data_IF_065343800246
#
_entry.id   IF_065343800246
#
_cell.length_a   1.000
_cell.length_b   1.000
_cell.length_c   1.000
_cell.angle_alpha   90.00
_cell.angle_beta   90.00
_cell.angle_gamma   90.00
#
_symmetry.space_group_name_H-M   'P 1'
#
loop_
_entity.id
_entity.type
_entity.pdbx_description
1 polymer ?
#
# COMPACT_ATOMS: atom_id res chain seq x y z
N UNK A 1 24.93 -5.48 -3.48
CA UNK A 1 25.06 -3.85 -3.54
C UNK A 1 24.60 -2.82 -2.84
N UNK A 2 24.92 -1.69 -2.20
CA UNK A 2 24.73 -0.64 -1.00
C UNK A 2 24.33 0.50 -2.23
N UNK A 3 23.44 0.98 -2.24
CA UNK A 3 22.66 1.91 -2.41
C UNK A 3 22.12 2.96 -0.90
N UNK A 4 23.08 4.18 -0.61
CA UNK A 4 22.64 4.53 0.39
C UNK A 4 22.33 6.17 -0.02
N UNK A 5 21.21 6.58 0.09
CA UNK A 5 20.79 8.16 0.08
C UNK A 5 21.27 9.23 1.56
N UNK A 6 21.55 10.10 1.49
CA UNK A 6 22.13 11.21 2.65
C UNK A 6 21.25 12.30 2.04
N UNK A 7 20.60 13.26 3.13
CA UNK A 7 19.89 14.26 3.12
C UNK A 7 18.25 13.89 2.36
N UNK A 8 17.56 12.78 2.53
CA UNK A 8 16.24 12.77 1.41
C UNK A 8 17.04 13.01 0.31
N UNK A 9 18.17 11.66 -0.26
CA UNK A 9 18.16 12.02 -1.57
C UNK A 9 16.78 11.99 -2.53
N UNK A 10 16.66 12.08 -3.42
CA UNK A 10 15.31 12.24 -3.92
C UNK A 10 15.83 11.93 -5.89
N UNK A 11 15.21 10.93 -6.15
CA UNK A 11 15.35 10.43 -7.77
C UNK A 11 14.17 10.69 -7.91
N UNK A 12 13.75 11.58 -9.19
CA UNK A 12 12.63 11.74 -10.73
C UNK A 12 13.06 11.24 -11.44
N UNK A 13 11.76 10.01 -11.97
CA UNK A 13 12.04 9.29 -13.58
C UNK A 13 11.23 10.24 -14.09
N UNK A 14 12.38 10.37 -15.54
CA UNK A 14 11.88 11.63 -16.22
C UNK A 14 10.98 10.17 -17.65
N UNK A 15 10.13 10.63 -18.29
CA UNK A 15 9.73 10.10 -19.84
C UNK A 15 9.04 8.71 -19.49
N UNK A 16 8.53 8.52 -17.33
CA UNK A 16 7.60 7.69 -17.43
C UNK A 16 8.73 6.13 -17.42
N UNK A 17 9.58 6.26 -17.05
CA UNK A 17 10.09 5.25 -16.96
C UNK A 17 10.52 4.70 -15.24
N UNK A 18 10.53 3.49 -14.89
CA UNK A 18 10.97 2.65 -13.60
C UNK A 18 12.34 3.73 -12.88
N UNK A 19 12.08 4.43 -11.61
CA UNK A 19 13.44 4.75 -10.94
C UNK A 19 14.51 4.14 -10.79
N UNK A 20 13.99 3.08 -10.14
CA UNK A 20 14.92 1.90 -9.85
C UNK A 20 14.30 0.34 -10.28
N UNK A 21 15.35 -0.08 -10.56
CA UNK A 21 15.29 -1.69 -11.16
C UNK A 21 16.57 -2.46 -10.22
N UNK A 22 15.72 -3.14 -9.15
CA UNK A 22 17.17 -4.45 -8.51
C UNK A 22 16.92 -5.84 -9.60
N UNK A 23 17.94 -6.18 -9.77
CA UNK A 23 17.90 -7.60 -11.03
C UNK A 23 17.70 -8.51 -9.40
N UNK A 24 17.26 -10.12 -9.52
CA UNK A 24 16.95 -11.20 -9.27
C UNK A 24 18.80 -11.61 -8.45
N UNK A 25 18.82 -10.73 -7.50
CA UNK A 25 20.15 -10.67 -6.92
C UNK A 25 20.32 -10.95 -5.40
N UNK A 26 21.27 -11.82 -4.53
CA UNK A 26 21.47 -11.54 -3.51
C UNK A 26 21.76 -9.97 -2.45
N UNK A 27 20.94 -9.62 -1.81
CA UNK A 27 22.37 -8.71 -0.49
C UNK A 27 21.82 -7.09 -0.84
N UNK A 28 21.23 -6.92 -2.15
CA UNK A 28 21.17 -5.50 -2.15
C UNK A 28 20.24 -4.84 -1.14
N UNK A 29 21.04 -3.63 -0.97
CA UNK A 29 20.78 -2.85 0.46
C UNK A 29 19.89 -1.32 -0.13
N UNK A 30 18.75 -0.61 -0.53
CA UNK A 30 18.48 0.21 -0.74
C UNK A 30 17.96 0.83 0.55
N UNK A 31 19.00 2.54 0.81
CA UNK A 31 18.52 3.01 2.06
C UNK A 31 18.46 4.49 1.97
N UNK A 32 17.14 5.01 2.78
CA UNK A 32 17.07 6.65 2.85
C UNK A 32 16.91 7.21 1.08
N UNK A 33 16.03 6.83 0.47
CA UNK A 33 15.85 7.44 -0.65
C UNK A 33 14.25 8.02 -0.78
N UNK A 34 14.01 9.14 -1.25
CA UNK A 34 12.77 9.20 -1.95
C UNK A 34 12.59 9.44 -3.37
N UNK A 35 11.78 8.95 -3.83
CA UNK A 35 11.29 8.80 -5.34
C UNK A 35 9.94 9.52 -5.41
N UNK A 36 10.15 10.58 -6.02
CA UNK A 36 8.94 11.02 -6.40
C UNK A 36 8.97 11.31 -8.23
N UNK A 37 7.29 11.05 -8.10
CA UNK A 37 7.16 10.48 -9.57
C UNK A 37 7.28 11.96 -10.47
N UNK A 38 7.54 11.67 -11.54
CA UNK A 38 7.40 12.46 -12.89
C UNK A 38 6.02 12.63 -13.38
N UNK A 39 6.01 13.77 -14.60
CA UNK A 39 4.65 14.12 -14.86
C UNK A 39 4.60 13.42 -16.02
N UNK A 40 5.49 12.44 -16.46
CA UNK A 40 4.61 11.28 -17.11
C UNK A 40 4.31 9.84 -16.62
N UNK A 41 3.55 9.30 -16.70
CA UNK A 41 3.21 8.08 -15.73
C UNK A 41 4.30 7.06 -16.26
N UNK A 42 4.87 6.55 -14.90
CA UNK A 42 5.55 5.40 -14.89
C UNK A 42 4.91 3.91 -14.64
N UNK A 43 4.74 3.14 -15.07
CA UNK A 43 4.39 1.85 -15.00
C UNK A 43 4.28 1.11 -13.21
N UNK A 44 5.45 1.49 -12.80
CA UNK A 44 6.06 1.74 -11.51
C UNK A 44 6.86 2.39 -11.02
N UNK A 45 7.58 2.84 -9.96
CA UNK A 45 8.48 4.04 -9.58
C UNK A 45 9.56 2.88 -8.97
N UNK A 46 9.63 1.70 -8.12
CA UNK A 46 10.20 0.81 -7.77
C UNK A 46 10.27 -0.61 -8.41
N UNK A 47 11.09 -1.30 -8.53
CA UNK A 47 10.38 -2.67 -8.80
C UNK A 47 12.01 -3.59 -8.01
N UNK A 48 11.64 -4.65 -7.46
CA UNK A 48 12.58 -5.57 -6.76
C UNK A 48 12.39 -6.78 -7.19
N UNK A 49 13.37 -7.26 -7.69
CA UNK A 49 13.47 -8.05 -8.19
C UNK A 49 12.36 -8.21 -9.84
N UNK A 50 12.88 -8.37 -10.99
CA UNK A 50 12.27 -8.64 -11.95
C UNK A 50 10.83 -9.30 -11.77
N UNK A 51 9.68 -8.87 -12.74
CA UNK A 51 8.57 -10.09 -13.05
C UNK A 51 8.82 -11.42 -13.17
N UNK A 52 8.17 -12.32 -12.60
CA UNK A 52 8.17 -13.93 -12.51
C UNK A 52 9.47 -14.11 -11.53
N UNK A 53 10.58 -13.03 -11.03
CA UNK A 53 11.17 -13.52 -10.40
C UNK A 53 10.99 -14.71 -9.09
N UNK A 54 12.00 -16.27 -8.78
CA UNK A 54 11.35 -17.27 -8.05
C UNK A 54 12.82 -17.70 -7.72
N UNK A 55 14.16 -16.77 -7.63
CA UNK A 55 15.09 -17.53 -6.93
C UNK A 55 14.52 -17.23 -5.20
N UNK A 56 15.39 -18.28 -4.20
CA UNK A 56 15.22 -17.49 -3.09
C UNK A 56 16.38 -16.99 -2.57
N UNK A 57 15.98 -15.86 -1.48
CA UNK A 57 17.11 -15.21 -0.79
C UNK A 57 17.30 -15.15 0.85
N UNK A 58 16.76 -16.43 1.15
CA UNK A 58 16.61 -16.39 2.49
C UNK A 58 17.91 -16.39 3.36
N UNK A 59 19.04 -16.60 2.94
CA UNK A 59 20.43 -16.84 3.65
C UNK A 59 21.11 -15.18 3.08
N UNK A 60 20.71 -14.89 2.38
CA UNK A 60 21.08 -12.86 2.12
C UNK A 60 19.62 -12.04 1.50
N UNK A 61 19.13 -11.48 2.09
CA UNK A 61 18.17 -10.88 1.31
C UNK A 61 18.17 -9.34 1.11
N UNK A 62 17.58 -9.34 0.02
CA UNK A 62 17.71 -7.79 -0.30
C UNK A 62 16.42 -6.93 0.35
N UNK A 63 17.33 -6.04 1.09
CA UNK A 63 16.22 -5.05 1.96
C UNK A 63 15.84 -3.50 0.98
N UNK A 64 14.62 -3.17 1.60
CA UNK A 64 14.22 -1.62 1.46
C UNK A 64 13.81 -0.61 2.47
N UNK A 65 14.37 0.12 3.19
CA UNK A 65 14.85 0.84 4.42
C UNK A 65 14.46 1.94 3.88
N UNK A 66 13.82 2.73 4.76
CA UNK A 66 13.75 4.40 3.73
C UNK A 66 13.37 4.68 3.25
N UNK A 67 13.14 3.87 2.23
CA UNK A 67 12.69 4.44 1.00
C UNK A 67 11.43 4.75 0.93
N UNK A 68 10.83 6.26 0.37
CA UNK A 68 9.78 6.77 0.20
C UNK A 68 9.30 6.92 -1.31
N UNK A 69 8.46 6.71 -1.52
CA UNK A 69 7.13 7.20 -2.77
C UNK A 69 6.68 8.52 -2.72
N UNK A 70 7.02 9.76 -2.99
CA UNK A 70 5.69 10.77 -3.18
C UNK A 70 5.51 10.90 -5.10
N UNK A 71 3.73 10.34 -4.85
CA UNK A 71 2.55 11.04 -6.27
C UNK A 71 2.26 12.18 -6.16
N UNK A 72 2.65 13.42 -6.48
CA UNK A 72 2.17 14.31 -6.67
C UNK A 72 2.68 15.57 -5.85
N UNK A 73 1.98 16.59 -5.33
CA UNK A 73 2.11 17.52 -4.28
C UNK A 73 3.12 18.67 -4.54
N UNK A 74 4.52 18.44 -5.47
CA UNK A 74 5.58 19.02 -5.92
C UNK A 74 5.20 19.41 -7.37
N UNK A 75 3.84 19.24 -8.07
CA UNK A 75 3.72 19.29 -9.24
C UNK A 75 2.71 18.21 -9.68
N UNK A 76 2.08 17.47 -10.93
CA UNK A 76 1.38 16.32 -11.14
C UNK A 76 2.13 15.42 -11.66
N UNK A 77 2.67 14.76 -10.59
CA UNK A 77 3.43 13.68 -10.28
C UNK A 77 2.14 12.37 -10.82
N UNK A 78 2.70 11.23 -11.38
CA UNK A 78 1.93 9.67 -11.82
C UNK A 78 2.60 9.03 -12.01
N UNK A 79 2.36 7.55 -11.48
CA UNK A 79 2.52 6.00 -11.46
C UNK A 79 1.48 5.11 -11.41
N UNK A 80 1.38 3.82 -12.23
CA UNK A 80 0.43 3.26 -11.93
C UNK A 80 0.69 2.16 -10.97
N UNK A 81 1.84 2.47 -10.57
CA UNK A 81 2.09 1.57 -9.06
C UNK A 81 3.35 2.29 -8.16
N UNK A 82 3.32 2.28 -6.89
CA UNK A 82 4.06 2.73 -6.32
C UNK A 82 5.76 2.21 -6.50
N UNK A 83 5.28 0.97 -5.91
CA UNK A 83 6.42 -0.14 -5.58
C UNK A 83 5.82 -1.68 -6.06
N UNK A 84 6.81 -2.55 -6.31
CA UNK A 84 6.53 -4.03 -6.57
C UNK A 84 7.41 -5.14 -6.18
N UNK A 85 6.93 -6.03 -5.85
CA UNK A 85 8.52 -6.82 -4.74
C UNK A 85 8.24 -8.18 -5.41
N UNK A 86 8.99 -8.18 -6.32
CA UNK A 86 9.28 -10.04 -6.90
C UNK A 86 10.02 -10.70 -6.26
N UNK A 87 11.27 -10.13 -5.61
CA UNK A 87 12.28 -10.94 -5.05
C UNK A 87 11.61 -11.69 -4.02
N UNK A 88 11.90 -12.77 -3.96
CA UNK A 88 11.44 -13.73 -2.68
C UNK A 88 12.12 -13.28 -1.32
N UNK A 89 11.65 -13.32 -0.30
CA UNK A 89 12.24 -13.21 1.16
C UNK A 89 13.04 -11.65 1.60
N UNK A 90 12.64 -10.79 0.28
CA UNK A 90 12.93 -9.44 0.54
C UNK A 90 12.28 -8.98 1.95
N UNK A 91 13.05 -7.90 2.73
CA UNK A 91 12.70 -7.39 3.79
C UNK A 91 12.35 -5.69 3.23
N UNK A 92 11.02 -5.14 3.37
CA UNK A 92 10.48 -4.05 3.55
C UNK A 92 10.73 -3.00 5.35
N UNK A 93 11.54 -2.59 5.52
CA UNK A 93 11.99 -2.34 6.98
C UNK A 93 11.66 -0.16 6.83
N UNK A 94 10.60 -0.10 7.64
CA UNK A 94 10.15 1.35 7.01
C UNK A 94 10.02 1.75 5.66
N UNK A 95 8.67 2.00 5.23
CA UNK A 95 8.61 3.00 3.92
C UNK A 95 7.64 3.74 3.90
N UNK A 96 7.92 4.65 3.22
CA UNK A 96 5.95 5.50 3.18
C UNK A 96 5.79 5.84 1.85
N UNK A 97 4.77 5.11 1.32
CA UNK A 97 4.38 5.08 -0.21
C UNK A 97 3.14 5.93 -0.19
N UNK A 98 3.56 7.32 -0.54
CA UNK A 98 1.89 8.37 -0.56
C UNK A 98 1.96 9.16 -1.95
N UNK A 99 0.43 9.20 -2.10
CA UNK A 99 0.12 9.27 -3.15
C UNK A 99 -0.57 11.08 -2.71
N UNK A 100 -0.23 11.79 -3.25
CA UNK A 100 -0.37 13.75 -2.32
C UNK A 100 -1.92 13.92 -2.30
N UNK A 101 -2.29 14.26 -1.14
CA UNK A 101 -3.76 14.58 -0.61
C UNK A 101 -3.49 15.80 -0.38
N UNK A 102 -2.48 16.29 -0.51
CA UNK A 102 -1.70 18.11 -0.14
C UNK A 102 -0.76 18.51 -1.02
N UNK A 103 -0.79 19.68 -1.47
CA UNK A 103 0.36 20.29 -2.52
C UNK A 103 -0.44 20.88 -3.87
N UNK A 104 1.11 20.95 -4.54
CA UNK A 104 0.46 21.52 -5.63
C UNK A 104 0.09 19.76 -6.72
N UNK A 105 -0.71 20.13 -7.92
CA UNK A 105 -0.94 19.35 -8.77
C UNK A 105 -1.14 17.81 -7.88
N UNK A 106 -2.24 18.18 -7.30
CA UNK A 106 -3.35 17.06 -6.87
C UNK A 106 -4.58 16.69 -6.47
N UNK A 107 -5.23 15.77 -6.72
CA UNK A 107 -6.61 15.80 -7.43
C UNK A 107 -6.82 14.06 -7.58
N UNK A 108 -8.13 13.34 -8.00
CA UNK A 108 -8.40 12.48 -8.32
C UNK A 108 -7.51 11.91 -9.37
N UNK A 109 -7.64 12.32 -10.72
CA UNK A 109 -7.09 12.11 -12.12
C UNK A 109 -5.40 12.96 -12.13
N UNK A 110 -5.36 14.18 -11.38
CA UNK A 110 -3.79 14.87 -11.58
C UNK A 110 -2.95 14.37 -10.57
N UNK A 111 -2.82 13.48 -9.83
CA UNK A 111 -1.70 12.77 -9.45
C UNK A 111 -2.49 11.28 -9.47
N UNK A 112 -2.93 10.89 -10.19
CA UNK A 112 -3.72 9.43 -10.27
C UNK A 112 -2.53 8.06 -10.23
N UNK A 113 -2.61 7.31 -9.18
CA UNK A 113 -1.93 6.36 -8.75
C UNK A 113 -2.72 4.85 -7.88
N UNK A 114 -2.99 4.31 -9.18
CA UNK A 114 -4.19 3.07 -8.93
C UNK A 114 -3.00 2.18 -7.38
N UNK A 115 -1.92 1.76 -7.33
CA UNK A 115 -1.74 0.88 -6.24
C UNK A 115 -0.46 1.43 -5.54
N UNK A 116 -0.06 1.73 -4.47
CA UNK A 116 0.83 1.66 -3.67
C UNK A 116 1.76 0.60 -3.30
N UNK A 117 1.62 -0.46 -2.93
CA UNK A 117 2.30 -1.80 -2.92
C UNK A 117 1.64 -3.01 -3.30
N UNK A 118 3.03 -3.56 -4.50
CA UNK A 118 2.29 -5.03 -4.91
C UNK A 118 3.51 -6.16 -4.53
N UNK A 119 2.63 -7.20 -3.88
CA UNK A 119 4.11 -8.27 -3.24
C UNK A 119 3.73 -9.10 -4.20
N UNK A 120 4.79 -9.69 -5.03
CA UNK A 120 4.45 -10.76 -5.79
C UNK A 120 5.45 -12.21 -5.35
N UNK A 121 6.28 -11.77 -4.32
CA UNK A 121 7.31 -12.64 -3.87
C UNK A 121 7.12 -13.49 -2.54
N UNK A 122 7.57 -14.43 -2.37
CA UNK A 122 6.94 -15.23 -1.50
C UNK A 122 7.93 -14.81 -0.28
N UNK A 123 7.78 -15.08 1.49
CA UNK A 123 8.38 -14.96 2.59
C UNK A 123 9.00 -13.17 2.35
N UNK A 124 7.77 -12.34 1.98
CA UNK A 124 8.61 -10.93 2.19
C UNK A 124 7.71 -10.88 3.68
N UNK A 125 8.69 -10.15 4.74
CA UNK A 125 8.81 -9.42 5.32
C UNK A 125 8.28 -8.04 5.34
N UNK A 126 7.36 -7.32 6.09
CA UNK A 126 7.22 -5.87 5.66
C UNK A 126 7.23 -5.41 7.46
N UNK A 127 8.29 -4.36 8.03
CA UNK A 127 8.00 -4.00 9.20
C UNK A 127 8.20 -2.75 9.32
N UNK A 128 7.22 -1.65 9.81
CA UNK A 128 6.75 -0.98 9.82
C UNK A 128 6.58 0.01 8.32
N UNK A 129 5.26 -0.17 7.89
CA UNK A 129 4.59 -0.02 6.50
C UNK A 129 3.44 0.70 6.28
N UNK A 130 4.04 2.15 5.89
CA UNK A 130 2.85 2.99 5.68
C UNK A 130 2.62 3.29 4.18
N UNK A 131 1.10 3.13 3.99
CA UNK A 131 1.37 3.01 2.24
C UNK A 131 -0.14 3.96 2.07
N UNK A 132 -0.38 5.42 1.60
CA UNK A 132 -1.57 6.15 1.72
C UNK A 132 -2.10 6.58 0.51
N UNK A 133 -3.56 7.23 0.37
CA UNK A 133 -4.38 7.32 -0.83
C UNK A 133 -3.94 7.25 -2.18
N UNK A 134 -4.17 5.78 -2.77
CA UNK A 134 -4.34 5.38 -3.92
C UNK A 134 -5.54 5.14 -4.40
N UNK A 135 -5.71 5.36 -5.30
CA UNK A 135 -6.98 5.19 -6.22
C UNK A 135 -8.07 4.07 -5.62
N UNK A 136 -6.81 3.14 -5.69
CA UNK A 136 -7.33 1.61 -5.64
C UNK A 136 -6.85 1.19 -4.35
N UNK A 137 -6.27 -0.43 -4.67
CA UNK A 137 -5.25 -1.03 -3.48
C UNK A 137 -4.22 -0.04 -3.33
N UNK A 138 -4.33 0.07 -1.79
CA UNK A 138 -2.68 0.65 -1.12
C UNK A 138 -1.75 -0.13 -1.01
N UNK A 139 -2.06 -1.46 -0.66
CA UNK A 139 -1.17 -2.73 -0.64
C UNK A 139 -2.07 -4.18 -1.19
N UNK A 140 -1.38 -4.56 -2.17
CA UNK A 140 -1.73 -6.08 -2.47
C UNK A 140 -0.74 -7.05 -2.33
N UNK A 141 -1.09 -7.84 -1.74
CA UNK A 141 -0.20 -9.13 -1.52
C UNK A 141 -0.85 -10.49 -2.16
N UNK A 142 0.28 -10.75 -2.89
CA UNK A 142 0.12 -12.39 -3.86
C UNK A 142 1.34 -13.13 -3.50
N UNK A 143 2.19 -13.09 -3.10
CA UNK A 143 3.12 -13.62 -2.72
C UNK A 143 2.75 -15.08 -1.35
N UNK A 144 3.05 -15.56 -1.40
CA UNK A 144 3.05 -16.94 -0.11
C UNK A 144 4.00 -16.59 1.22
N UNK A 145 3.55 -17.08 2.52
CA UNK A 145 3.86 -16.55 3.57
C UNK A 145 4.51 -15.37 3.96
N UNK A 146 4.04 -14.68 3.19
CA UNK A 146 4.31 -13.08 3.62
C UNK A 146 4.42 -12.67 4.86
N UNK A 147 4.56 -12.26 5.75
CA UNK A 147 4.27 -11.20 6.66
C UNK A 147 4.37 -9.27 7.51
N UNK A 148 3.65 -8.84 7.82
CA UNK A 148 3.35 -7.99 7.87
C UNK A 148 3.65 -7.51 9.65
N UNK A 149 4.13 -6.17 9.98
CA UNK A 149 3.96 -6.02 11.56
C UNK A 149 3.83 -4.76 11.31
N UNK A 150 2.84 -4.17 11.90
CA UNK A 150 2.59 -2.77 11.64
C UNK A 150 2.46 -1.89 10.28
N UNK A 151 1.05 -1.44 9.84
CA UNK A 151 0.47 -1.02 8.80
C UNK A 151 -0.27 0.06 9.30
N UNK A 152 0.11 1.53 8.68
CA UNK A 152 -0.66 2.42 8.70
C UNK A 152 -1.29 2.83 7.14
N UNK A 153 -2.46 3.07 6.90
CA UNK A 153 -2.83 3.55 5.82
C UNK A 153 -4.28 4.07 6.00
N UNK A 154 -4.64 5.56 4.97
CA UNK A 154 -5.53 6.12 4.77
C UNK A 154 -6.39 6.34 3.25
N UNK A 155 -7.12 5.86 3.68
CA UNK A 155 -7.44 5.59 1.70
C UNK A 155 -7.52 7.41 1.13
N UNK A 156 -8.01 7.54 -0.08
CA UNK A 156 -7.80 8.44 -0.82
C UNK A 156 -9.20 9.57 -0.78
N UNK A 157 -9.27 11.03 -0.32
CA UNK A 157 -9.64 11.71 0.18
C UNK A 157 -10.28 12.05 -0.99
N UNK A 158 -9.98 12.11 -2.12
CA UNK A 158 -11.33 12.79 -3.24
C UNK A 158 -11.48 12.06 -4.10
N UNK A 159 -12.01 10.73 -3.82
CA UNK A 159 -12.47 10.37 -4.96
C UNK A 159 -14.32 10.91 -4.83
N UNK A 160 -14.45 11.15 -6.35
CA UNK A 160 -15.56 12.52 -6.40
C UNK A 160 -16.79 11.47 -5.96
N UNK A 161 -16.86 10.32 -6.09
CA UNK A 161 -18.06 9.78 -5.87
C UNK A 161 -18.03 8.02 -5.43
N UNK A 162 -19.12 7.62 -4.87
CA UNK A 162 -18.99 6.29 -4.70
C UNK A 162 -18.82 5.45 -5.89
N UNK A 163 -19.14 5.82 -7.44
CA UNK A 163 -18.83 4.76 -8.18
C UNK A 163 -17.64 4.75 -9.01
N UNK A 164 -16.72 5.82 -8.48
CA UNK A 164 -15.07 6.21 -8.93
C UNK A 164 -14.46 5.44 -8.09
N UNK A 165 -14.73 4.43 -7.02
CA UNK A 165 -14.11 3.62 -6.31
C UNK A 165 -14.75 2.16 -6.08
N UNK A 166 -15.91 1.74 -7.19
CA UNK A 166 -16.41 0.50 -7.18
C UNK A 166 -15.59 -0.43 -7.72
N UNK A 167 -15.71 -1.30 -7.06
CA UNK A 167 -14.52 -2.45 -7.27
C UNK A 167 -15.40 -3.83 -7.20
N UNK A 168 -16.31 -3.95 -8.67
CA UNK A 168 -17.05 -5.21 -9.06
C UNK A 168 -18.57 -4.98 -7.64
N UNK A 169 -18.53 -5.96 -7.04
CA UNK A 169 -19.99 -5.74 -6.31
C UNK A 169 -18.94 -5.07 -4.94
N UNK A 170 -18.00 -5.13 -4.71
CA UNK A 170 -17.69 -4.40 -2.95
C UNK A 170 -17.31 -3.08 -3.35
N UNK A 171 -17.84 -2.24 -2.44
CA UNK A 171 -17.65 -0.62 -2.29
C UNK A 171 -16.03 -0.47 -1.50
N UNK A 172 -15.46 0.44 -2.81
CA UNK A 172 -13.90 0.69 -2.53
C UNK A 172 -13.10 -0.58 -2.70
N UNK A 173 -11.87 -0.26 -3.07
CA UNK A 173 -11.03 -0.88 -2.50
C UNK A 173 -10.36 -1.17 -1.41
N UNK A 174 -9.88 -2.25 -0.78
CA UNK A 174 -9.43 -2.71 0.38
C UNK A 174 -7.98 -1.96 0.57
N UNK A 175 -7.70 -1.13 1.87
CA UNK A 175 -6.46 -0.78 1.95
C UNK A 175 -5.14 -1.75 2.08
N UNK A 176 -5.81 -2.99 2.09
CA UNK A 176 -4.89 -4.38 2.23
C UNK A 176 -5.64 -5.16 2.03
N UNK A 177 -5.19 -5.77 0.72
CA UNK A 177 -5.92 -6.81 0.25
C UNK A 177 -4.67 -8.47 0.29
N UNK A 178 -5.08 -9.24 0.36
CA UNK A 178 -4.34 -10.48 0.20
C UNK A 178 -5.07 -11.04 -0.48
N UNK A 179 -4.47 -11.84 -1.99
CA UNK A 179 -5.18 -12.45 -2.50
C UNK A 179 -5.90 -13.76 -2.57
N UNK A 180 -7.26 -14.12 -2.78
CA UNK A 180 -7.39 -15.68 -2.30
C UNK A 180 -7.00 -16.52 -2.79
N UNK A 181 -6.23 -16.16 -3.65
CA UNK A 181 -5.27 -17.72 -4.11
C UNK A 181 -4.08 -18.03 -2.68
N UNK A 182 -3.17 -16.97 -2.29
CA UNK A 182 -2.58 -17.24 -0.87
C UNK A 182 -2.85 -17.99 0.27
N UNK A 183 -1.95 -19.00 0.26
CA UNK A 183 -2.41 -19.82 1.71
C UNK A 183 -1.81 -19.13 2.92
N UNK A 184 -1.09 -18.93 2.64
CA UNK A 184 -0.14 -18.17 4.20
C UNK A 184 -0.21 -17.14 4.23
N UNK A 185 -0.34 -15.87 4.97
CA UNK A 185 -0.11 -15.04 5.05
C UNK A 185 -0.47 -14.33 6.73
N UNK A 186 0.48 -13.86 7.48
CA UNK A 186 0.11 -13.15 8.89
C UNK A 186 0.64 -11.67 8.71
N UNK A 187 -0.55 -10.63 9.53
CA UNK A 187 -0.19 -9.63 10.30
C UNK A 187 -0.71 -9.34 11.86
N UNK A 188 0.05 -8.27 12.02
CA UNK A 188 -0.37 -7.85 13.45
C UNK A 188 -0.19 -6.25 13.42
N UNK A 189 -1.08 -5.57 13.95
CA UNK A 189 -1.74 -4.21 14.31
C UNK A 189 -1.61 -3.37 13.17
N UNK A 190 -2.63 -3.18 12.17
CA UNK A 190 -2.84 -2.48 11.05
C UNK A 190 -3.94 -1.57 11.23
N UNK A 191 -4.19 -0.79 10.70
CA UNK A 191 -4.85 0.71 10.58
C UNK A 191 -5.02 0.91 9.52
N UNK A 192 -6.49 1.19 9.27
CA UNK A 192 -6.77 1.71 7.91
C UNK A 192 -7.50 2.96 7.91
N UNK A 193 -7.87 4.28 7.97
CA UNK A 193 -8.58 5.20 8.14
C UNK A 193 -9.34 5.82 6.94
N UNK A 194 -10.62 6.56 7.24
CA UNK A 194 -10.73 7.77 6.23
C UNK A 194 -11.25 8.99 6.18
N UNK A 195 -11.04 9.49 5.49
CA UNK A 195 -11.36 10.87 5.42
C UNK A 195 -11.94 11.29 3.52
N UNK A 196 -13.24 11.08 3.46
CA UNK A 196 -13.54 11.29 2.47
C UNK A 196 -14.12 12.79 2.15
N UNK A 197 -13.30 13.83 2.23
CA UNK A 197 -13.58 15.06 2.64
C UNK A 197 -14.15 15.24 1.66
N UNK A 198 -14.35 15.09 0.53
CA UNK A 198 -14.95 15.31 -0.97
C UNK A 198 -16.20 14.45 -1.17
N UNK A 199 -17.10 13.89 -1.07
CA UNK A 199 -17.66 13.13 -0.90
C UNK A 199 -17.95 11.98 0.46
N UNK A 200 -18.15 12.98 1.70
CA UNK A 200 -18.79 12.10 2.88
C UNK A 200 -19.65 11.27 2.82
N UNK A 201 -20.72 10.66 1.80
CA UNK A 201 -21.45 9.86 1.62
C UNK A 201 -20.88 8.80 1.13
N UNK A 202 -19.43 8.16 0.74
CA UNK A 202 -19.07 7.17 0.21
C UNK A 202 -18.76 6.31 1.20
N UNK A 203 -19.40 4.70 1.14
CA UNK A 203 -18.74 4.02 2.24
C UNK A 203 -17.76 3.31 1.40
N UNK A 204 -16.62 2.52 2.22
CA UNK A 204 -15.95 1.89 1.84
C UNK A 204 -16.11 0.66 2.64
N UNK A 205 -15.98 -0.34 2.09
CA UNK A 205 -16.65 -1.87 2.36
C UNK A 205 -16.24 -2.49 3.91
N UNK A 206 -14.58 -2.16 3.48
CA UNK A 206 -13.69 -2.88 4.35
C UNK A 206 -12.32 -2.09 4.63
N UNK A 207 -11.65 -2.29 5.55
CA UNK A 207 -10.10 -2.15 5.14
C UNK A 207 -8.88 -3.05 5.03
N UNK A 208 -9.37 -3.73 4.96
CA UNK A 208 -8.67 -5.34 4.70
C UNK A 208 -9.83 -6.14 4.23
N UNK A 209 -9.06 -7.17 3.18
CA UNK A 209 -9.27 -8.24 2.04
C UNK A 209 -8.44 -9.15 2.37
N UNK A 210 -9.11 -10.32 2.94
CA UNK A 210 -8.13 -12.07 2.51
C UNK A 210 -9.35 -13.20 2.13
N UNK A 211 -8.19 -14.01 2.15
CA UNK A 211 -9.06 -15.52 2.06
C UNK A 211 -9.08 -15.99 3.52
N UNK A 212 -10.54 -16.60 3.73
CA UNK A 212 -10.83 -17.28 4.97
C UNK A 212 -10.36 -18.59 4.93
N UNK A 213 -9.01 -19.14 5.38
CA UNK A 213 -7.86 -20.00 5.21
C UNK A 213 -7.26 -19.76 6.80
N UNK A 214 -6.74 -21.18 7.83
CA UNK A 214 -6.04 -21.60 8.38
C UNK A 214 -4.73 -20.85 8.46
N UNK A 215 -4.56 -20.64 7.20
CA UNK A 215 -2.49 -20.13 7.49
C UNK A 215 -2.68 -18.75 6.68
N UNK A 216 -3.33 -18.05 6.68
CA UNK A 216 -3.72 -16.55 6.68
C UNK A 216 -4.60 -15.75 7.64
N UNK A 217 -3.98 -15.28 8.69
CA UNK A 217 -3.97 -14.26 9.75
C UNK A 217 -3.56 -13.45 10.29
N UNK A 218 -4.87 -12.45 10.86
CA UNK A 218 -4.39 -11.20 11.25
C UNK A 218 -4.98 -10.45 12.85
N UNK A 219 -4.15 -9.89 13.16
CA UNK A 219 -3.85 -9.53 14.79
C UNK A 219 -4.43 -8.24 14.68
N UNK A 220 -5.14 -7.82 15.63
CA UNK A 220 -5.21 -6.41 16.09
C UNK A 220 -5.03 -5.57 14.66
N UNK A 221 -6.09 -5.59 13.93
CA UNK A 221 -6.68 -4.80 13.23
C UNK A 221 -8.25 -3.95 13.58
N UNK A 222 -7.78 -2.87 12.91
CA UNK A 222 -8.59 -1.54 13.12
C UNK A 222 -9.12 -0.65 11.61
N UNK A 223 -10.48 -0.14 11.84
CA UNK A 223 -10.69 0.57 10.71
C UNK A 223 -11.22 2.12 11.38
N UNK A 224 -11.53 3.29 10.83
CA UNK A 224 -11.20 4.31 11.51
C UNK A 224 -12.05 5.36 10.79
N UNK A 225 -12.92 6.27 11.00
CA UNK A 225 -13.90 7.55 10.04
C UNK A 225 -12.88 8.26 10.78
N UNK A 226 -12.49 9.28 9.96
CA UNK A 226 -11.92 10.74 10.62
C UNK A 226 -13.41 11.71 10.72
N UNK A 227 -13.39 12.04 11.93
CA UNK A 227 -15.00 13.08 12.02
C UNK A 227 -15.80 12.73 10.81
N UNK A 228 -16.20 11.59 10.70
CA UNK A 228 -17.44 11.20 10.28
C UNK A 228 -17.79 11.16 8.60
N UNK A 229 -16.44 11.35 8.08
CA UNK A 229 -16.23 11.79 6.48
C UNK A 229 -15.71 10.68 5.55
N UNK A 230 -16.88 9.89 5.15
CA UNK A 230 -17.67 8.70 4.79
C UNK A 230 -17.31 7.78 6.21
N UNK A 231 -17.43 6.46 5.10
CA UNK A 231 -17.47 5.21 6.97
C UNK A 231 -17.27 3.93 6.17
N UNK A 232 -16.58 2.65 7.69
CA UNK A 232 -16.05 1.86 6.91
C UNK A 232 -18.05 0.62 6.81
N UNK A 233 -18.26 -0.42 6.16
CA UNK A 233 -18.79 -0.81 6.87
C UNK A 233 -18.25 -2.25 7.93
N UNK A 234 -17.05 -2.55 7.29
CA UNK A 234 -16.51 -4.00 8.02
C UNK A 234 -15.12 -3.29 8.03
N UNK A 235 -14.42 -4.26 8.90
CA UNK A 235 -12.99 -4.13 9.64
C UNK A 235 -12.35 -5.23 8.68
N UNK A 236 -12.59 -6.16 8.31
CA UNK A 236 -11.94 -7.05 7.51
C UNK A 236 -12.90 -8.11 6.72
N UNK A 237 -12.63 -8.15 5.04
CA UNK A 237 -14.15 -8.72 4.52
C UNK A 237 -15.68 -8.58 5.15
N UNK A 238 -16.68 -9.26 5.70
CA UNK A 238 -17.67 -8.48 6.65
C UNK A 238 -17.39 -8.69 8.00
N UNK A 239 -16.52 -9.30 8.42
CA UNK A 239 -16.01 -9.34 9.98
C UNK A 239 -15.64 -8.09 10.40
N UNK A 240 -15.92 -7.60 11.67
CA UNK A 240 -16.20 -6.70 12.53
C UNK A 240 -17.05 -5.45 11.97
N UNK A 241 -17.78 -4.51 13.40
CA UNK A 241 -18.79 -2.92 13.03
C UNK A 241 -18.37 -2.40 11.88
N UNK A 242 -19.43 -2.01 11.89
CA UNK A 242 -19.50 -0.28 11.08
C UNK A 242 -18.31 0.60 11.63
N UNK A 243 -17.94 1.62 11.70
CA UNK A 243 -17.98 2.42 11.75
C UNK A 243 -19.05 3.54 11.97
N UNK A 244 -18.89 4.66 12.55
CA UNK A 244 -20.29 5.76 12.70
C UNK A 244 -19.94 6.55 13.43
N UNK A 245 -21.11 8.11 12.89
CA UNK A 245 -21.06 9.16 13.80
C UNK A 245 -19.72 9.79 13.71
N UNK A 246 -19.22 10.47 14.05
CA UNK A 246 -18.32 11.84 13.86
C UNK A 246 -17.16 11.69 14.95
N UNK A 247 -17.28 11.08 15.96
CA UNK A 247 -16.50 10.77 17.56
C UNK A 247 -15.11 10.30 16.93
N UNK A 248 -14.61 10.08 15.81
CA UNK A 248 -13.24 9.08 15.55
C UNK A 248 -13.38 8.23 16.19
N UNK A 249 -14.15 7.31 16.22
CA UNK A 249 -13.63 5.82 17.43
C UNK A 249 -13.55 4.58 16.46
N UNK A 250 -12.46 4.16 16.53
CA UNK A 250 -12.15 2.74 15.95
C UNK A 250 -13.28 2.11 15.94
N UNK A 251 -13.29 0.90 14.88
CA UNK A 251 -14.14 0.11 15.06
C UNK A 251 -12.55 -1.38 14.88
N UNK A 252 -12.75 -2.37 16.05
CA UNK A 252 -11.38 -3.44 16.26
C UNK A 252 -12.30 -4.53 15.54
N UNK A 253 -10.75 -5.69 15.22
CA UNK A 253 -10.82 -7.04 15.26
C UNK A 253 -9.80 -7.46 15.68
N UNK A 254 -9.76 -8.21 16.75
CA UNK A 254 -8.82 -8.99 17.55
C UNK A 254 -7.60 -9.38 16.98
N UNK A 255 -8.89 -11.03 16.46
CA UNK A 255 -7.98 -11.98 15.54
C UNK A 255 -8.94 -12.30 14.06
N UNK A 256 -8.37 -12.93 13.51
CA UNK A 256 -8.99 -13.26 11.86
C UNK A 256 -7.78 -14.61 11.73
N UNK A 257 -8.86 -15.40 10.59
CA UNK A 257 -9.94 -15.47 10.89
C UNK A 257 -10.23 -16.15 12.32
#
# INVERSE_FOLDING_TARGET
TVVLGLGLATIIPDNGVTALKVGDVDGVKLAGLLIDAGTTNSDSLVEVGPEGASASHAANPTSVQDVFVRVGGAGAGKATTGMVINSNDTIIDHTWLWRADHGEGIGWETNRSDYGLQVNGDNVLATGLFVEHFNKYDVRWSGENGKTIFFQNEKAYDAPNQAAVQNGSTKGYAAYKVDDSVNTHEGWGLGSYCYFNVDPSIRQDHGFEAPVKAGVKFHDLLVVSLGGQGQYNHVINDTGSPTSGTSTVPSNVVSFP
#
